data_IF_120352988896
#
_entry.id   IF_120352988896
#
_cell.length_a   1.000
_cell.length_b   1.000
_cell.length_c   1.000
_cell.angle_alpha   90.00
_cell.angle_beta   90.00
_cell.angle_gamma   90.00
#
_symmetry.space_group_name_H-M   'P 1'
#
loop_
_entity.id
_entity.type
_entity.pdbx_description
1 polymer ?
#
# COMPACT_ATOMS: atom_id res chain seq x y z
N UNK A 1 0.76 12.63 24.01
CA UNK A 1 -0.19 11.99 22.42
C UNK A 1 1.16 11.25 21.73
N UNK A 2 0.80 10.03 21.75
CA UNK A 2 1.87 8.88 20.79
C UNK A 2 2.10 9.58 19.54
N UNK A 3 3.09 10.17 18.86
CA UNK A 3 3.59 10.70 17.55
C UNK A 3 3.31 9.47 16.48
N UNK A 4 1.97 10.05 15.65
CA UNK A 4 1.77 8.90 14.56
C UNK A 4 3.04 8.43 13.42
N UNK A 5 2.53 7.33 13.40
CA UNK A 5 3.64 6.26 12.31
C UNK A 5 3.52 6.65 10.44
N UNK A 6 4.64 7.47 9.80
CA UNK A 6 4.52 7.60 8.64
C UNK A 6 4.98 6.76 8.08
N UNK A 7 4.25 5.71 6.96
CA UNK A 7 5.05 4.81 6.46
C UNK A 7 5.14 4.77 5.00
N UNK A 8 6.29 4.75 4.00
CA UNK A 8 6.22 4.25 2.79
C UNK A 8 6.14 2.71 2.71
N UNK A 9 5.61 2.41 1.96
CA UNK A 9 5.69 0.59 1.22
C UNK A 9 6.52 0.94 0.28
N UNK A 10 7.33 -0.23 0.48
CA UNK A 10 7.89 -0.77 -1.15
C UNK A 10 7.39 -2.24 -1.25
N UNK A 11 7.22 -2.21 -2.25
CA UNK A 11 6.63 -3.70 -2.92
C UNK A 11 6.68 -4.29 -4.12
N UNK A 12 6.79 -5.50 -3.88
CA UNK A 12 6.76 -6.14 -5.58
C UNK A 12 5.57 -7.00 -6.17
N UNK A 13 4.68 -5.98 -5.46
CA UNK A 13 2.98 -6.53 -5.90
C UNK A 13 2.83 -8.26 -5.82
N UNK A 14 3.56 -8.83 -4.81
CA UNK A 14 2.89 -10.32 -4.55
C UNK A 14 1.49 -10.37 -3.94
N UNK A 15 1.14 -11.59 -4.13
CA UNK A 15 -0.22 -11.97 -3.84
C UNK A 15 -0.52 -11.69 -1.93
N UNK A 16 0.38 -11.41 -1.25
CA UNK A 16 0.62 -11.03 0.53
C UNK A 16 0.76 -9.60 0.48
N UNK A 17 1.61 -9.07 -0.68
CA UNK A 17 1.84 -7.94 -0.64
C UNK A 17 0.60 -6.86 -0.79
N UNK A 18 -0.68 -7.23 -1.52
CA UNK A 18 -1.92 -7.09 -2.08
C UNK A 18 -2.60 -6.52 -0.43
N UNK A 19 -2.66 -8.32 0.07
CA UNK A 19 -3.34 -8.03 1.53
C UNK A 19 -2.63 -7.49 2.32
N UNK A 20 -0.99 -7.14 2.37
CA UNK A 20 -0.62 -6.09 3.84
C UNK A 20 -1.11 -5.21 3.05
N UNK A 21 -1.25 -4.36 1.66
CA UNK A 21 -1.87 -3.32 1.54
C UNK A 21 -3.25 -2.39 1.76
N UNK A 22 -4.19 -3.94 2.11
CA UNK A 22 -5.49 -3.72 2.28
C UNK A 22 -5.29 -3.50 4.14
N UNK A 23 -4.38 -3.90 4.45
CA UNK A 23 -4.18 -3.79 5.86
C UNK A 23 -3.60 -2.43 6.49
N UNK A 24 -2.93 -1.83 5.64
CA UNK A 24 -2.55 -0.81 5.79
C UNK A 24 -3.30 0.36 5.35
N UNK A 25 -4.17 0.23 4.47
CA UNK A 25 -4.95 1.00 4.62
C UNK A 25 -6.24 0.90 4.82
N UNK A 26 -7.02 0.17 6.08
CA UNK A 26 -7.43 -0.09 6.81
C UNK A 26 -7.24 0.56 7.99
N UNK A 27 -5.87 0.52 8.94
CA UNK A 27 -5.41 1.40 9.43
C UNK A 27 -5.22 2.33 9.23
N UNK A 28 -4.69 2.83 7.98
CA UNK A 28 -4.83 4.74 7.48
C UNK A 28 -5.86 5.04 7.73
N UNK A 29 -7.02 4.67 7.60
CA UNK A 29 -8.50 4.86 7.60
C UNK A 29 -9.08 5.17 8.74
N UNK A 30 -8.29 4.28 9.81
CA UNK A 30 -9.01 4.52 11.43
C UNK A 30 -8.33 5.43 12.44
N UNK A 31 -9.34 6.66 12.38
CA UNK A 31 -9.02 7.77 12.84
C UNK A 31 -8.42 7.71 14.45
N UNK A 32 -8.47 6.52 15.01
CA UNK A 32 -7.91 5.82 16.18
C UNK A 32 -6.51 5.24 16.47
N UNK A 33 -6.47 4.87 14.86
CA UNK A 33 -4.92 4.35 14.47
C UNK A 33 -4.23 5.12 14.19
N UNK A 34 -3.13 5.37 14.96
CA UNK A 34 -2.11 6.90 14.55
C UNK A 34 -0.91 6.21 13.33
N UNK A 35 -1.01 5.78 12.19
CA UNK A 35 -0.49 5.16 11.00
C UNK A 35 -1.07 5.99 9.97
N UNK A 36 -0.34 6.49 9.21
CA UNK A 36 -0.99 7.40 7.99
C UNK A 36 0.93 6.78 6.46
N UNK A 37 0.09 5.74 5.69
CA UNK A 37 0.63 5.71 4.70
C UNK A 37 0.92 7.01 3.81
N UNK A 38 1.75 7.35 3.56
CA UNK A 38 2.31 8.39 2.86
C UNK A 38 2.46 8.23 1.14
N UNK A 39 2.64 6.64 0.81
CA UNK A 39 3.09 6.32 -0.84
C UNK A 39 3.66 4.93 -0.82
N UNK A 40 3.54 4.50 -2.05
CA UNK A 40 4.17 2.97 -2.37
C UNK A 40 4.83 3.24 -3.36
N UNK A 41 6.16 2.73 -3.14
CA UNK A 41 7.23 2.56 -4.11
C UNK A 41 7.31 1.04 -5.22
N UNK A 42 7.47 0.80 -6.20
CA UNK A 42 7.40 -0.15 -6.49
C UNK A 42 9.27 -0.74 -7.02
N UNK A 43 9.22 -1.94 -6.81
CA UNK A 43 10.25 -3.09 -7.32
C UNK A 43 10.28 -3.83 -7.92
N UNK A 44 11.33 -4.30 -8.79
CA UNK A 44 10.79 -5.30 -9.64
C UNK A 44 11.28 -7.10 -8.42
N UNK A 45 10.56 -7.89 -8.87
CA UNK A 45 10.97 -9.20 -8.32
C UNK A 45 9.39 -10.12 -8.67
N UNK A 46 8.32 -10.81 -8.32
CA UNK A 46 7.17 -11.42 -8.67
C UNK A 46 7.19 -11.10 -10.26
N UNK A 47 7.20 -9.78 -10.29
CA UNK A 47 6.93 -9.55 -12.02
C UNK A 47 7.86 -8.06 -12.14
N UNK A 48 8.42 -8.10 -13.48
CA UNK A 48 8.68 -6.77 -14.19
C UNK A 48 8.18 -5.51 -13.57
N UNK A 49 8.80 -4.65 -13.37
CA UNK A 49 8.60 -3.51 -12.37
C UNK A 49 7.08 -3.03 -13.31
N UNK A 50 7.10 -2.35 -14.46
CA UNK A 50 5.92 -2.17 -15.20
C UNK A 50 4.09 -2.83 -14.36
N UNK A 51 4.43 -4.32 -14.50
CA UNK A 51 3.64 -5.00 -14.14
C UNK A 51 3.35 -5.31 -12.99
N UNK A 52 4.36 -4.70 -11.70
CA UNK A 52 4.32 -4.73 -10.33
C UNK A 52 3.71 -3.09 -10.01
N UNK A 53 4.11 -1.85 -11.00
CA UNK A 53 3.54 -0.80 -10.79
C UNK A 53 1.48 -0.49 -11.64
N UNK A 54 1.53 -1.50 -12.67
CA UNK A 54 -0.10 -1.71 -12.50
C UNK A 54 -0.68 -2.63 -12.01
N UNK A 55 -0.22 -3.58 -10.73
CA UNK A 55 -0.50 -4.60 -9.97
C UNK A 55 -0.83 -3.85 -8.61
N UNK A 56 -0.08 -2.80 -8.20
CA UNK A 56 -0.07 -1.94 -7.31
C UNK A 56 -1.55 -0.96 -7.31
N UNK A 57 -1.21 -0.51 -8.74
CA UNK A 57 -2.88 0.43 -8.91
C UNK A 57 -3.79 -0.28 -8.72
N UNK A 58 -3.71 -1.34 -9.67
CA UNK A 58 -5.22 -2.17 -9.37
C UNK A 58 -5.42 -2.68 -8.13
N UNK A 59 -4.89 -3.53 -7.39
CA UNK A 59 -5.19 -3.67 -5.99
C UNK A 59 -6.06 -1.96 -5.11
N UNK A 60 -4.99 -0.51 -5.36
CA UNK A 60 -5.54 0.18 -4.79
C UNK A 60 -7.04 0.87 -5.20
N UNK A 61 -7.21 0.87 -6.68
CA UNK A 61 -8.92 1.13 -7.16
C UNK A 61 -10.00 0.31 -6.35
N UNK A 62 -9.20 -1.39 -6.07
CA UNK A 62 -10.43 -2.40 -5.92
C UNK A 62 -10.67 -2.35 -4.72
N UNK A 63 -10.29 -1.21 -3.70
CA UNK A 63 -10.61 -0.49 -2.31
C UNK A 63 -10.51 0.96 -2.48
N UNK A 64 -11.23 1.97 -3.54
CA UNK A 64 -11.52 2.92 -3.80
C UNK A 64 -10.68 4.02 -3.34
N UNK A 65 -8.94 3.65 -3.52
CA UNK A 65 -7.84 4.49 -3.26
C UNK A 65 -7.60 4.70 -5.25
N UNK A 66 -8.11 5.77 -5.35
CA UNK A 66 -7.99 6.54 -6.45
C UNK A 66 -7.41 7.79 -6.54
N UNK A 67 -6.42 8.34 -7.16
CA UNK A 67 -5.97 9.97 -7.78
C UNK A 67 -7.27 10.56 -7.69
#
# INVERSE_FOLDING_TARGET
>A
MEEGKIVLIDTDAGVDDAWAIFMCLAAHRDPHVPFKVVGLTCVTGNTGVDNVTMNVTRTLQTVGEEN
#
